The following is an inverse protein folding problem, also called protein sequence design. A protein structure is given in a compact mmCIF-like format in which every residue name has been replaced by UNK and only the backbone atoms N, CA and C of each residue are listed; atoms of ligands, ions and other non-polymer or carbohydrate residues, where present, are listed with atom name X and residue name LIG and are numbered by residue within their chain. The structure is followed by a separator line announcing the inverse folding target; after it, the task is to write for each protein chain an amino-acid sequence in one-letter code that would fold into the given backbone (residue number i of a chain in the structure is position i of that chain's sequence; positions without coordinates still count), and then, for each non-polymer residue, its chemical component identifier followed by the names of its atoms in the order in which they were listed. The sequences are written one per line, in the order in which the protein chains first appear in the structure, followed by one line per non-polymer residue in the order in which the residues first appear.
data_IF_316014392374
#
_entry.id   IF_316014392374
#
_cell.length_a   1.000
_cell.length_b   1.000
_cell.length_c   1.000
_cell.angle_alpha   90.00
_cell.angle_beta   90.00
_cell.angle_gamma   90.00
#
_symmetry.space_group_name_H-M   'P 1'
#
loop_
_entity.id
_entity.type
_entity.pdbx_description
1 polymer ?
#
# COMPACT_ATOMS: atom_id res chain seq x y z
N UNK A 1 -19.97 -2.70 -16.79
CA UNK A 1 -18.62 -2.06 -16.91
C UNK A 1 -19.14 -0.93 -18.19
N UNK A 2 -18.82 0.25 -18.58
CA UNK A 2 -19.20 0.51 -19.38
C UNK A 2 -17.88 1.33 -20.30
N UNK A 3 -17.23 0.63 -21.59
CA UNK A 3 -16.40 1.70 -22.11
C UNK A 3 -16.80 3.21 -22.88
N UNK A 4 -15.95 3.70 -22.14
CA UNK A 4 -15.99 5.33 -22.45
C UNK A 4 -15.42 5.78 -24.06
N UNK A 5 -16.51 6.30 -25.07
CA UNK A 5 -16.06 6.73 -26.41
C UNK A 5 -14.87 7.91 -26.12
N UNK A 6 -13.68 6.88 -26.95
CA UNK A 6 -12.33 7.62 -26.87
C UNK A 6 -12.18 8.91 -27.73
N UNK A 7 -11.46 9.54 -27.07
CA UNK A 7 -10.71 10.92 -27.42
C UNK A 7 -9.42 10.74 -28.28
N UNK A 8 -9.14 9.66 -28.70
CA UNK A 8 -7.66 9.90 -29.53
C UNK A 8 -6.24 9.79 -28.74
N UNK A 9 -6.27 10.48 -27.24
CA UNK A 9 -5.46 10.65 -26.36
C UNK A 9 -4.95 9.35 -25.42
N UNK A 10 -3.61 9.19 -25.23
CA UNK A 10 -3.07 8.12 -24.59
C UNK A 10 -2.55 9.02 -23.31
N UNK A 11 -3.05 8.22 -22.10
CA UNK A 11 -2.34 8.59 -20.72
C UNK A 11 -1.78 7.53 -20.07
N UNK A 12 -0.42 7.73 -19.71
CA UNK A 12 0.70 6.70 -18.83
C UNK A 12 0.02 7.23 -17.47
N UNK A 13 -0.17 6.37 -16.34
CA UNK A 13 0.16 6.48 -15.11
C UNK A 13 0.88 5.78 -14.32
N UNK A 14 1.73 6.10 -13.92
CA UNK A 14 2.95 5.65 -13.03
C UNK A 14 2.51 5.31 -11.63
N UNK A 15 2.57 3.89 -11.12
CA UNK A 15 1.94 3.43 -10.04
C UNK A 15 0.53 2.88 -10.08
N UNK A 16 -0.01 1.97 -9.64
CA UNK A 16 -0.98 1.69 -9.17
C UNK A 16 -1.63 1.59 -7.51
N UNK A 17 -1.23 2.61 -6.62
CA UNK A 17 -1.89 2.89 -5.78
C UNK A 17 -3.33 3.60 -5.27
N UNK A 18 -3.71 3.70 -4.72
CA UNK A 18 -4.91 4.58 -4.46
C UNK A 18 -5.00 5.89 -5.10
N UNK A 19 -4.00 6.77 -5.42
CA UNK A 19 -4.01 8.10 -6.74
C UNK A 19 -4.01 7.30 -7.80
N UNK A 20 -2.97 6.44 -8.33
CA UNK A 20 -2.78 6.00 -9.57
C UNK A 20 -3.99 5.53 -9.99
N UNK A 21 -4.61 4.73 -9.49
CA UNK A 21 -6.16 4.13 -9.68
C UNK A 21 -7.20 4.60 -9.69
N UNK A 22 -7.30 5.98 -8.58
CA UNK A 22 -8.47 6.86 -8.76
C UNK A 22 -8.24 8.17 -9.81
N UNK A 23 -6.50 8.28 -10.77
CA UNK A 23 -6.59 9.23 -11.62
C UNK A 23 -7.04 8.28 -12.87
N UNK A 24 -6.80 7.09 -13.18
CA UNK A 24 -6.96 6.05 -13.94
C UNK A 24 -8.17 6.16 -14.67
N UNK A 25 -9.23 5.77 -13.05
CA UNK A 25 -10.63 5.92 -13.55
C UNK A 25 -10.85 6.83 -13.71
N UNK A 26 -10.35 8.34 -13.30
CA UNK A 26 -11.37 9.26 -14.14
C UNK A 26 -11.07 9.88 -15.24
N UNK A 27 -9.53 9.80 -16.00
CA UNK A 27 -8.91 9.96 -17.08
C UNK A 27 -9.86 9.02 -18.20
N UNK A 28 -9.98 7.46 -17.37
CA UNK A 28 -11.01 6.61 -18.82
C UNK A 28 -11.96 7.22 -18.92
N UNK A 29 -12.84 7.59 -18.07
CA UNK A 29 -14.18 7.83 -17.75
C UNK A 29 -14.65 9.00 -19.08
N UNK A 30 -13.02 9.83 -18.97
CA UNK A 30 -12.99 11.42 -20.20
C UNK A 30 -12.78 10.89 -21.49
N UNK A 31 -12.64 9.19 -21.71
CA UNK A 31 -12.45 9.06 -23.06
C UNK A 31 -10.85 8.62 -23.21
N UNK A 32 -9.89 9.49 -22.21
CA UNK A 32 -8.60 8.89 -22.81
C UNK A 32 -8.20 7.55 -22.89
N UNK A 33 -7.14 7.16 -23.02
CA UNK A 33 -6.52 5.31 -23.67
C UNK A 33 -5.75 5.36 -22.24
N UNK A 34 -6.04 4.73 -20.87
CA UNK A 34 -4.95 4.72 -19.88
C UNK A 34 -4.40 3.69 -19.70
N UNK A 35 -2.75 3.50 -20.18
CA UNK A 35 -2.27 2.23 -19.33
C UNK A 35 -1.87 2.91 -18.04
N UNK A 36 -2.04 1.67 -17.02
CA UNK A 36 -1.20 2.10 -15.60
C UNK A 36 0.45 1.01 -15.80
N UNK A 37 1.28 1.47 -15.10
CA UNK A 37 2.81 1.07 -14.60
C UNK A 37 2.78 0.94 -13.23
N UNK A 38 3.16 -0.45 -13.47
CA UNK A 38 2.97 -0.74 -12.15
C UNK A 38 4.62 -1.54 -11.68
N UNK A 39 5.43 -1.72 -10.93
CA UNK A 39 6.23 -2.04 -10.69
C UNK A 39 6.26 -3.55 -9.70
N UNK A 40 5.18 -3.65 -8.92
CA UNK A 40 4.80 -5.04 -8.81
C UNK A 40 4.41 -6.09 -9.59
N UNK A 41 4.57 -7.10 -8.80
CA UNK A 41 3.50 -8.19 -9.76
C UNK A 41 1.91 -7.92 -9.70
N UNK A 42 1.72 -7.53 -8.70
CA UNK A 42 -0.18 -7.23 -8.59
C UNK A 42 -0.54 -5.43 -8.51
N UNK A 43 -1.39 -5.19 -9.31
CA UNK A 43 -1.77 -3.82 -8.64
C UNK A 43 -2.35 -3.39 -7.78
N UNK A 44 -2.12 -2.24 -6.97
CA UNK A 44 -2.73 -2.00 -5.87
C UNK A 44 -2.29 -0.97 -4.92
N UNK A 45 -1.19 -0.77 -5.22
CA UNK A 45 0.14 -0.13 -3.95
C UNK A 45 -0.11 -1.18 -2.81
N UNK A 46 -0.25 -0.08 -1.76
CA UNK A 46 -0.08 -0.14 -0.48
C UNK A 46 -2.09 -0.32 -0.07
N UNK A 47 -2.19 -0.42 -1.11
CA UNK A 47 -4.22 -1.29 -0.15
C UNK A 47 -3.74 -2.42 -0.73
N UNK A 48 -3.02 -3.06 -1.51
CA UNK A 48 -3.07 -4.52 -1.49
C UNK A 48 -1.63 -5.17 -0.70
N UNK A 49 -0.43 -4.58 -0.89
CA UNK A 49 0.68 -5.20 0.08
C UNK A 49 0.87 -3.75 1.04
N UNK A 50 0.18 -3.26 1.62
CA UNK A 50 0.55 -1.93 2.79
C UNK A 50 -0.69 -2.88 3.90
N UNK A 51 -2.28 -2.63 3.62
CA UNK A 51 -3.30 -2.81 4.35
C UNK A 51 -3.17 -4.95 4.95
N UNK A 52 -3.39 -4.99 6.33
CA UNK A 52 -3.51 -6.35 6.08
C UNK A 52 -4.49 -6.82 5.74
N UNK A 53 -4.92 -8.13 5.33
CA UNK A 53 -5.90 -8.81 4.65
C UNK A 53 -7.74 -8.69 5.46
N UNK A 54 -7.26 -8.75 6.94
CA UNK A 54 -8.28 -8.71 7.96
C UNK A 54 -8.62 -7.13 8.13
N UNK A 55 -8.01 -5.94 7.44
CA UNK A 55 -8.93 -4.91 7.53
C UNK A 55 -9.21 -4.79 6.13
N UNK A 56 -8.68 -4.88 5.22
CA UNK A 56 -9.43 -4.69 3.82
C UNK A 56 -8.24 -5.95 3.09
N UNK A 57 -9.92 -7.13 2.58
CA UNK A 57 -10.19 -8.17 1.81
C UNK A 57 -9.56 -8.06 0.14
N UNK A 58 -8.71 -8.68 -0.02
CA UNK A 58 -7.90 -8.11 -1.53
C UNK A 58 -9.06 -8.89 -2.69
N UNK A 59 -9.76 -9.30 -2.31
CA UNK A 59 -11.25 -9.23 -3.72
C UNK A 59 -12.11 -8.35 -3.93
N UNK A 60 -11.84 -7.21 -2.62
CA UNK A 60 -12.62 -6.11 -2.98
C UNK A 60 -11.54 -5.25 -3.80
N UNK A 61 -10.21 -5.41 -3.96
CA UNK A 61 -9.29 -4.59 -5.10
C UNK A 61 -9.44 -5.26 -5.95
N UNK A 62 -9.39 -7.21 -6.59
CA UNK A 62 -9.51 -7.25 -7.53
C UNK A 62 -10.48 -7.30 -8.55
N UNK A 63 -12.05 -6.76 -7.79
CA UNK A 63 -13.05 -6.80 -8.30
C UNK A 63 -12.98 -5.49 -8.81
N UNK A 64 -12.42 -4.36 -8.63
CA UNK A 64 -12.05 -2.70 -9.24
C UNK A 64 -10.99 -2.75 -10.35
N UNK A 65 -10.04 -3.92 -10.03
CA UNK A 65 -9.10 -3.89 -10.95
C UNK A 65 -9.79 -4.40 -12.63
N UNK A 66 -10.71 -5.23 -12.56
CA UNK A 66 -11.60 -6.12 -13.36
C UNK A 66 -12.28 -4.74 -13.93
N UNK A 67 -13.20 -4.46 -13.34
CA UNK A 67 -14.29 -3.36 -13.62
C UNK A 67 -13.15 -2.46 -14.55
N UNK A 68 -12.25 -1.82 -14.36
CA UNK A 68 -11.34 -1.09 -15.15
C UNK A 68 -10.75 -1.22 -15.89
N UNK A 69 -10.55 -2.85 -15.95
CA UNK A 69 -9.63 -2.83 -17.04
C UNK A 69 -11.11 -3.72 -18.33
N UNK A 70 -12.37 -4.06 -17.62
CA UNK A 70 -13.49 -4.11 -18.62
C UNK A 70 -13.57 -2.67 -19.46
N UNK A 71 -13.72 -2.25 -18.45
CA UNK A 71 -13.60 -0.48 -19.09
C UNK A 71 -12.84 0.17 -20.15
N UNK A 72 -11.26 -0.85 -20.19
CA UNK A 72 -10.57 -0.45 -21.47
C UNK A 72 -9.26 0.03 -20.50
N UNK A 73 -9.00 0.06 -19.10
CA UNK A 73 -7.60 0.67 -18.73
C UNK A 73 -6.66 -0.84 -18.73
N UNK A 74 -5.79 -0.06 -19.18
CA UNK A 74 -4.50 -1.15 -19.56
C UNK A 74 -3.66 -1.27 -18.39
N UNK A 75 -3.44 -2.56 -17.86
CA UNK A 75 -2.26 -2.56 -16.35
C UNK A 75 -1.28 -2.95 -17.09
N UNK A 76 0.18 -2.61 -17.04
CA UNK A 76 1.38 -3.38 -17.22
C UNK A 76 2.42 -3.37 -15.86
N UNK A 77 2.15 -4.58 -15.13
CA UNK A 77 2.49 -5.21 -13.67
C UNK A 77 4.35 -5.53 -14.37
N UNK A 78 4.90 -5.77 -13.43
CA UNK A 78 6.19 -5.87 -13.01
C UNK A 78 7.07 -5.11 -14.01
N UNK A 79 6.85 -3.51 -14.21
CA UNK A 79 7.08 -2.43 -15.51
C UNK A 79 6.90 -1.47 -14.03
N UNK A 80 8.83 -1.59 -14.15
CA UNK A 80 9.36 -0.39 -13.50
C UNK A 80 9.66 0.66 -14.52
N UNK A 81 8.75 2.10 -14.39
CA UNK A 81 9.53 3.27 -15.21
C UNK A 81 10.77 3.37 -14.80
N UNK A 82 12.12 4.07 -15.52
CA UNK A 82 13.48 4.04 -15.03
C UNK A 82 14.27 2.91 -15.17
N UNK A 83 13.57 1.69 -15.26
CA UNK A 83 14.32 0.40 -15.35
C UNK A 83 13.51 -0.48 -16.66
N UNK A 84 12.81 -0.95 -16.37
CA UNK A 84 11.88 -2.12 -17.75
C UNK A 84 11.75 -0.95 -18.67
N UNK A 85 11.21 0.04 -18.17
CA UNK A 85 10.87 1.29 -19.30
C UNK A 85 11.36 2.55 -19.19
N UNK A 86 12.31 2.85 -20.23
CA UNK A 86 12.52 4.36 -19.75
C UNK A 86 11.54 5.64 -19.62
N UNK A 87 11.49 6.01 -18.87
CA UNK A 87 10.81 7.66 -18.86
C UNK A 87 10.71 8.34 -20.00
N UNK A 88 11.84 8.33 -21.03
CA UNK A 88 12.28 9.36 -22.58
C UNK A 88 11.04 8.10 -22.97
N UNK A 89 11.08 7.42 -23.07
CA UNK A 89 9.96 5.86 -24.08
C UNK A 89 8.40 6.39 -23.92
N UNK A 90 8.34 6.53 -22.65
CA UNK A 90 7.12 6.84 -21.98
C UNK A 90 6.76 8.37 -22.92
N UNK A 91 7.64 9.12 -22.26
CA UNK A 91 7.49 10.66 -22.38
C UNK A 91 7.41 10.83 -24.28
N UNK A 92 7.53 10.12 -25.26
CA UNK A 92 7.52 9.79 -26.56
C UNK A 92 6.20 9.43 -26.91
N UNK A 93 5.88 8.24 -25.94
CA UNK A 93 4.47 7.65 -26.48
C UNK A 93 3.47 8.05 -26.05
N UNK A 94 3.11 8.42 -25.00
CA UNK A 94 1.97 8.95 -24.12
C UNK A 94 1.69 10.61 -24.41
N UNK A 95 0.40 10.99 -24.36
CA UNK A 95 0.03 12.72 -24.88
C UNK A 95 0.34 13.42 -23.32
N UNK A 96 0.09 12.36 -22.29
CA UNK A 96 0.64 13.04 -21.10
C UNK A 96 0.84 11.86 -20.03
N UNK A 97 1.35 11.99 -19.14
CA UNK A 97 1.94 11.64 -17.82
C UNK A 97 1.52 11.79 -16.02
N UNK A 98 0.59 10.68 -15.62
CA UNK A 98 0.85 10.89 -14.11
C UNK A 98 1.57 10.40 -13.39
N UNK A 99 2.22 10.70 -12.46
CA UNK A 99 3.64 10.07 -11.67
C UNK A 99 2.35 10.13 -10.04
N UNK A 100 1.99 8.85 -9.57
CA UNK A 100 1.64 8.67 -8.52
C UNK A 100 2.20 7.38 -7.73
N UNK A 101 3.57 7.30 -8.17
CA UNK A 101 4.41 6.12 -7.30
C UNK A 101 4.48 6.22 -5.76
N UNK A 102 3.49 7.14 -5.21
CA UNK A 102 3.61 7.15 -3.42
C UNK A 102 4.96 7.34 -2.75
N UNK A 103 5.00 7.32 -1.66
CA UNK A 103 6.40 7.43 -0.80
C UNK A 103 6.76 6.17 -0.60
N UNK A 104 7.66 6.05 -0.33
CA UNK A 104 8.39 4.33 0.17
C UNK A 104 9.54 4.27 0.84
N UNK A 105 10.21 5.15 1.26
CA UNK A 105 11.27 5.80 1.87
C UNK A 105 10.80 5.51 2.97
N UNK A 106 10.71 4.99 4.30
CA UNK A 106 10.51 4.58 5.70
C UNK A 106 11.17 5.94 6.24
N UNK A 107 10.41 6.42 7.66
CA UNK A 107 11.06 7.03 8.35
C UNK A 107 11.84 5.92 9.02
N UNK A 108 13.09 6.43 9.36
CA UNK A 108 13.89 5.77 10.26
C UNK A 108 14.07 6.44 11.40
N UNK A 109 14.58 5.48 12.21
CA UNK A 109 14.77 5.82 14.03
C UNK A 109 16.34 5.52 14.28
N UNK A 110 17.51 6.83 13.87
CA UNK A 110 18.70 6.39 14.29
C UNK A 110 19.06 6.35 15.95
N UNK A 111 18.91 5.07 16.50
CA UNK A 111 19.03 4.99 17.85
C UNK A 111 20.21 3.63 17.72
N UNK A 112 21.00 3.55 18.78
CA UNK A 112 21.92 2.54 19.02
C UNK A 112 21.02 1.13 18.89
N UNK A 113 21.54 0.31 18.47
CA UNK A 113 20.75 -1.05 17.85
C UNK A 113 19.96 -1.12 16.97
N UNK A 114 19.61 -0.28 16.09
CA UNK A 114 19.14 0.14 14.92
C UNK A 114 19.51 -1.26 13.93
N UNK A 115 20.46 -1.38 13.63
CA UNK A 115 20.67 -2.43 12.89
C UNK A 115 21.27 -4.27 13.34
N UNK A 116 20.56 -4.22 14.50
CA UNK A 116 20.53 -5.67 14.78
C UNK A 116 19.38 -6.39 14.29
N UNK A 117 19.85 -7.54 14.43
CA UNK A 117 19.00 -8.95 13.83
C UNK A 117 17.63 -8.82 14.54
N UNK A 118 16.41 -8.68 13.39
CA UNK A 118 15.22 -9.11 13.83
C UNK A 118 14.72 -7.22 14.29
N UNK A 119 15.02 -6.12 13.81
CA UNK A 119 15.19 -4.62 13.84
C UNK A 119 14.74 -4.10 12.29
N UNK A 120 13.17 -4.61 12.09
CA UNK A 120 12.32 -4.29 11.16
C UNK A 120 11.53 -2.96 10.70
N UNK A 121 11.17 -2.53 9.25
CA UNK A 121 10.74 -1.66 9.09
C UNK A 121 9.06 -2.48 8.90
N UNK A 122 8.19 -1.43 9.45
CA UNK A 122 6.66 -1.69 9.50
C UNK A 122 6.26 -2.63 8.07
N UNK A 123 6.76 -1.93 6.88
CA UNK A 123 5.72 -2.17 5.73
C UNK A 123 6.85 -3.59 5.21
N UNK A 124 7.61 -3.49 5.87
CA UNK A 124 8.60 -5.54 5.18
C UNK A 124 7.78 -6.36 5.80
N UNK A 125 7.15 -6.25 7.11
CA UNK A 125 6.12 -7.24 7.76
C UNK A 125 4.85 -7.32 7.02
N UNK A 126 4.29 -6.11 6.65
CA UNK A 126 2.85 -6.27 6.45
C UNK A 126 3.01 -6.66 5.29
N UNK A 127 4.30 -6.04 4.17
CA UNK A 127 3.72 -6.43 2.72
C UNK A 127 4.49 -7.42 2.46
N UNK A 128 5.78 -8.24 3.58
CA UNK A 128 5.10 -9.91 3.27
C UNK A 128 4.44 -10.71 3.51
N UNK A 129 3.46 -10.25 4.65
CA UNK A 129 2.20 -11.34 4.87
C UNK A 129 1.43 -10.67 3.52
N UNK A 130 1.22 -9.85 3.16
CA UNK A 130 0.41 -9.87 2.30
C UNK A 130 0.90 -10.42 0.93
N UNK A 131 1.59 -10.87 0.65
CA UNK A 131 2.59 -11.51 -0.71
C UNK A 131 2.14 -12.87 -0.51
N UNK A 132 2.47 -13.16 1.06
CA UNK A 132 2.64 -14.58 1.18
C UNK A 132 0.57 -14.93 0.98
N UNK A 133 -0.36 -14.57 1.39
CA UNK A 133 -1.89 -14.71 1.45
C UNK A 133 -2.35 -14.64 0.01
N UNK A 134 -1.33 -13.67 -0.69
CA UNK A 134 -1.39 -13.81 -2.44
C UNK A 134 -1.08 -14.71 -2.96
N UNK A 135 -0.38 -16.14 -2.48
CA UNK A 135 0.99 -17.22 -2.98
C UNK A 135 1.68 -16.42 -3.61
N UNK A 136 2.43 -15.41 -3.63
CA UNK A 136 3.92 -15.26 -3.92
C UNK A 136 4.88 -15.77 -3.16
N UNK A 137 5.34 -16.52 -3.09
CA UNK A 137 6.59 -17.36 -2.83
C UNK A 137 7.80 -16.86 -2.13
N UNK A 138 8.00 -16.36 -1.01
CA UNK A 138 8.97 -15.84 0.27
C UNK A 138 10.12 -16.89 0.44
N UNK A 139 11.11 -16.64 -0.03
CA UNK A 139 12.34 -17.50 0.44
C UNK A 139 12.31 -17.83 2.00
N UNK A 140 12.08 -19.02 2.56
CA UNK A 140 12.22 -19.30 3.61
C UNK A 140 13.22 -17.94 4.61
N UNK A 141 14.50 -18.20 4.18
CA UNK A 141 15.30 -17.52 5.24
C UNK A 141 15.48 -15.48 5.14
N UNK A 142 14.15 -15.18 4.09
CA UNK A 142 13.71 -14.06 4.24
C UNK A 142 12.60 -13.27 5.14
N UNK A 143 11.87 -14.86 5.09
CA UNK A 143 10.49 -14.49 6.18
C UNK A 143 10.88 -14.56 7.26
N UNK A 144 10.19 -12.68 7.93
CA UNK A 144 10.14 -12.33 9.40
C UNK A 144 8.95 -12.74 9.67
N UNK A 145 8.96 -13.89 10.71
CA UNK A 145 8.49 -14.64 11.76
C UNK A 145 8.52 -14.16 12.83
N UNK A 146 7.03 -13.84 13.61
CA UNK A 146 7.00 -13.47 14.88
C UNK A 146 6.34 -14.49 16.17
N UNK A 147 5.87 -16.08 15.20
CA UNK A 147 5.70 -16.37 16.49
C UNK A 147 6.33 -17.05 17.49
N UNK A 148 6.09 -16.97 18.75
CA UNK A 148 6.61 -17.72 19.90
C UNK A 148 7.94 -16.82 20.22
N UNK A 149 7.25 -15.41 19.61
CA UNK A 149 8.62 -14.68 20.02
C UNK A 149 7.98 -13.30 20.45
N UNK A 150 8.54 -12.23 21.36
CA UNK A 150 8.55 -11.35 21.92
C UNK A 150 8.56 -9.99 20.98
N UNK A 151 7.16 -9.00 20.62
CA UNK A 151 7.40 -8.25 19.67
C UNK A 151 7.27 -6.72 20.19
N UNK A 152 8.08 -5.80 19.77
CA UNK A 152 8.25 -4.63 20.10
C UNK A 152 7.44 -3.96 18.68
N UNK A 153 6.31 -3.08 18.96
CA UNK A 153 5.97 -1.91 18.12
C UNK A 153 6.50 -0.45 18.51
N UNK A 154 6.74 0.17 17.41
CA UNK A 154 7.54 1.45 18.10
C UNK A 154 6.59 2.28 17.20
N UNK A 155 5.08 3.06 17.49
CA UNK A 155 4.28 3.89 16.86
C UNK A 155 3.07 3.36 17.40
N UNK A 156 1.96 4.19 17.36
CA UNK A 156 0.57 3.82 17.35
C UNK A 156 -0.90 4.29 16.44
N UNK A 157 0.01 4.80 15.33
CA UNK A 157 -0.63 4.77 14.33
C UNK A 157 -1.47 3.60 13.06
N UNK A 158 -2.07 3.84 12.36
CA UNK A 158 -2.44 3.17 11.83
C UNK A 158 -1.44 1.70 11.29
N UNK A 159 -0.58 2.00 10.27
CA UNK A 159 0.60 1.42 10.60
C UNK A 159 1.03 0.56 11.54
N UNK A 160 1.16 1.02 12.82
CA UNK A 160 1.42 0.24 14.00
C UNK A 160 0.55 -0.61 15.09
N UNK A 161 -0.73 -0.41 14.60
CA UNK A 161 -2.05 -1.23 14.93
C UNK A 161 -1.79 -2.20 13.81
N UNK A 162 -1.67 -1.89 12.40
CA UNK A 162 -1.32 -3.26 11.54
C UNK A 162 -0.18 -4.58 11.74
N UNK A 163 0.38 -3.84 12.20
CA UNK A 163 1.53 -4.56 13.02
C UNK A 163 1.05 -5.30 14.35
N UNK A 164 0.37 -4.99 14.85
CA UNK A 164 -0.10 -5.86 16.06
C UNK A 164 -1.33 -6.74 15.66
N UNK A 165 -1.66 -6.53 14.92
CA UNK A 165 -2.66 -7.20 14.49
C UNK A 165 -2.41 -8.06 13.59
N UNK A 166 -0.97 -7.85 12.93
CA UNK A 166 -0.49 -9.42 12.27
C UNK A 166 0.41 -10.12 13.06
N UNK A 167 1.49 -9.70 13.99
CA UNK A 167 1.90 -10.07 14.86
C UNK A 167 1.01 -11.43 15.78
N UNK A 168 0.39 -10.80 16.52
CA UNK A 168 -1.02 -11.62 16.97
C UNK A 168 -1.48 -12.56 16.20
N UNK A 169 -1.66 -12.40 14.62
CA UNK A 169 -2.30 -14.00 13.83
C UNK A 169 -1.07 -14.56 13.90
N UNK A 170 0.12 -13.94 13.23
CA UNK A 170 1.50 -15.09 13.48
C UNK A 170 1.91 -15.93 15.07
N UNK A 171 0.84 -15.84 15.93
CA UNK A 171 1.13 -16.27 17.47
C UNK A 171 2.21 -15.48 18.21
N UNK A 172 2.52 -14.47 17.83
CA UNK A 172 3.52 -14.04 18.83
C UNK A 172 3.13 -14.69 20.15
N UNK A 173 4.57 -14.57 20.98
CA UNK A 173 4.28 -14.95 22.47
C UNK A 173 3.80 -13.62 23.26
N UNK A 174 4.15 -12.42 23.15
CA UNK A 174 3.86 -11.14 23.52
C UNK A 174 3.86 -10.18 22.18
N UNK A 175 3.12 -9.10 22.70
CA UNK A 175 3.08 -7.91 21.24
C UNK A 175 3.32 -6.65 22.35
N UNK A 176 4.04 -5.48 22.98
CA UNK A 176 4.15 -4.45 23.47
C UNK A 176 4.28 -3.71 22.10
N UNK A 177 3.35 -2.58 22.16
CA UNK A 177 3.25 -1.02 21.35
C UNK A 177 3.51 -0.36 22.36
N UNK A 178 4.24 0.82 21.79
CA UNK A 178 4.90 2.12 22.22
C UNK A 178 4.59 3.70 21.66
N UNK A 179 4.25 4.14 22.19
CA UNK A 179 4.44 5.52 21.52
C UNK A 179 5.18 6.60 22.49
N UNK A 180 5.08 7.45 21.81
CA UNK A 180 5.41 8.73 22.41
C UNK A 180 5.02 10.01 22.93
N UNK A 181 4.03 10.08 22.20
CA UNK A 181 2.88 10.81 22.07
C UNK A 181 2.11 10.59 23.25
N UNK A 182 1.14 11.34 24.23
CA UNK A 182 -0.25 11.18 25.38
C UNK A 182 -0.57 10.33 24.88
N UNK A 183 -1.19 9.61 25.55
CA UNK A 183 -2.66 8.49 25.68
C UNK A 183 -3.84 9.56 25.01
N UNK A 184 -3.96 9.08 23.62
CA UNK A 184 -5.19 9.70 23.27
C UNK A 184 -6.61 9.69 24.05
N UNK A 185 -7.36 10.23 24.48
CA UNK A 185 -8.74 10.13 25.55
C UNK A 185 -9.62 8.61 24.14
N UNK A 186 -10.16 8.48 25.63
CA UNK A 186 -11.13 7.20 25.52
C UNK A 186 -12.51 7.64 24.25
N UNK A 187 -12.77 8.65 24.33
CA UNK A 187 -14.10 8.83 24.05
C UNK A 187 -14.11 9.94 22.67
N UNK A 188 -15.12 10.84 22.62
CA UNK A 188 -15.24 11.94 21.38
C UNK A 188 -13.71 12.89 22.22
N UNK A 189 -13.52 13.39 21.33
CA UNK A 189 -12.76 14.62 21.56
C UNK A 189 -13.16 16.16 20.92
N UNK A 190 -13.48 17.08 22.08
CA UNK A 190 -13.97 18.22 21.28
C UNK A 190 -13.01 19.25 21.01
N UNK A 191 -11.73 18.67 20.62
CA UNK A 191 -10.94 19.39 20.39
C UNK A 191 -10.25 18.91 18.60
N UNK A 192 -11.12 18.17 18.37
CA UNK A 192 -10.81 17.46 16.98
C UNK A 192 -12.23 17.52 16.74
N UNK A 193 -13.32 18.26 16.15
CA UNK A 193 -14.66 18.24 15.85
C UNK A 193 -14.31 17.96 14.23
N UNK A 194 -15.55 17.19 13.68
CA UNK A 194 -14.94 17.20 11.64
C UNK A 194 -15.56 18.32 11.35
N UNK A 195 -14.50 18.56 10.58
CA UNK A 195 -13.69 17.15 9.61
C UNK A 195 -12.08 17.12 9.96
N UNK A 196 -11.81 17.43 11.21
CA UNK A 196 -10.54 17.05 11.55
C UNK A 196 -10.65 15.72 12.17
N UNK A 197 -9.12 14.92 11.74
CA UNK A 197 -8.96 13.47 12.15
C UNK A 197 -9.46 13.10 13.90
N UNK A 198 -9.89 12.64 14.34
CA UNK A 198 -10.70 12.19 15.80
C UNK A 198 -9.31 11.61 16.64
N UNK A 199 -8.95 12.53 17.45
CA UNK A 199 -8.12 11.97 18.29
C UNK A 199 -8.43 11.25 19.43
N UNK A 200 -8.62 10.14 19.41
CA UNK A 200 -9.55 9.63 20.40
C UNK A 200 -8.53 7.71 20.22
N UNK A 201 -7.91 6.85 21.41
CA UNK A 201 -7.75 5.81 21.72
C UNK A 201 -8.33 4.81 20.79
N UNK A 202 -7.64 4.18 20.28
CA UNK A 202 -8.17 3.07 19.30
C UNK A 202 -7.08 1.64 19.55
N UNK A 203 -7.70 0.51 19.72
CA UNK A 203 -7.69 -0.80 20.32
C UNK A 203 -7.42 -1.59 19.22
N UNK A 204 -6.64 -2.52 19.27
CA UNK A 204 -6.64 -3.69 17.64
C UNK A 204 -7.27 -4.88 17.99
#
# INVERSE_FOLDING_TARGET
PVRPIRNGKRVAVIGSGPAGLTAANQLNRRGYEVTVFEKYELPGGLLRFGIPNFKLGKNIIDRRIRLMEQEGIVFKVNTMVGNEVSAKEIASTFDAVCIAIGSEVPRDLPIEGRNLKGVHFALELLSQQNRILEGIVIPPKDIINCKGKKILIIGDGDTGSDCVGTANRHKAANVTQIEIMPQPPVGHNPTTPWPLYPQVLKTS
#
